data_IF_541434703150
#
_entry.id   IF_541434703150
#
_cell.length_a   1.000
_cell.length_b   1.000
_cell.length_c   1.000
_cell.angle_alpha   90.00
_cell.angle_beta   90.00
_cell.angle_gamma   90.00
#
_symmetry.space_group_name_H-M   'P 1'
#
loop_
_entity.id
_entity.type
_entity.pdbx_description
1 polymer ?
#
# COMPACT_ATOMS: atom_id res chain seq x y z
N UNK A 1 -33.64 4.02 -23.11
CA UNK A 1 -34.37 3.41 -22.36
C UNK A 1 -33.14 2.59 -21.62
N UNK A 2 -32.77 2.83 -20.14
CA UNK A 2 -31.30 2.13 -19.63
C UNK A 2 -32.48 1.36 -18.86
N UNK A 3 -31.97 -0.42 -18.94
CA UNK A 3 -32.68 -1.35 -18.09
C UNK A 3 -32.63 -1.17 -16.75
N UNK A 4 -34.19 -0.94 -16.07
CA UNK A 4 -33.98 -1.40 -14.51
C UNK A 4 -32.94 -1.93 -13.86
N UNK A 5 -31.87 -2.04 -13.24
CA UNK A 5 -31.23 -2.77 -12.61
C UNK A 5 -32.26 -3.53 -11.55
N UNK A 6 -32.17 -4.78 -11.68
CA UNK A 6 -33.29 -5.77 -10.28
C UNK A 6 -32.90 -5.26 -8.88
N UNK A 7 -33.60 -4.90 -7.60
CA UNK A 7 -33.45 -4.58 -6.96
C UNK A 7 -32.42 -6.06 -6.02
N UNK A 8 -31.62 -5.09 -5.71
CA UNK A 8 -30.31 -6.26 -5.41
C UNK A 8 -28.96 -6.03 -6.43
N UNK A 9 -29.29 -5.73 -7.48
CA UNK A 9 -27.95 -5.69 -8.69
C UNK A 9 -26.95 -5.20 -8.24
N UNK A 10 -27.06 -3.97 -7.83
CA UNK A 10 -26.36 -2.63 -6.83
C UNK A 10 -25.58 -3.29 -6.06
N UNK A 11 -26.26 -3.87 -5.28
CA UNK A 11 -25.25 -4.41 -3.72
C UNK A 11 -24.45 -5.48 -4.86
N UNK A 12 -24.67 -6.21 -5.54
CA UNK A 12 -23.82 -7.16 -5.92
C UNK A 12 -22.74 -6.73 -6.67
N UNK A 13 -22.82 -5.89 -7.36
CA UNK A 13 -22.19 -4.72 -8.25
C UNK A 13 -21.34 -4.27 -7.28
N UNK A 14 -21.42 -3.78 -6.32
CA UNK A 14 -20.81 -2.82 -4.75
C UNK A 14 -20.27 -3.33 -4.52
N UNK A 15 -20.78 -5.10 -4.06
CA UNK A 15 -19.69 -6.01 -3.48
C UNK A 15 -18.49 -6.65 -4.06
N UNK A 16 -19.29 -6.27 -5.52
CA UNK A 16 -17.77 -7.04 -6.47
C UNK A 16 -16.45 -6.25 -6.69
N UNK A 17 -17.02 -5.00 -6.63
CA UNK A 17 -16.12 -3.88 -7.23
C UNK A 17 -15.36 -3.94 -5.13
N UNK A 18 -15.79 -3.76 -4.62
CA UNK A 18 -15.28 -3.93 -2.74
C UNK A 18 -13.42 -4.30 -2.91
N UNK A 19 -13.57 -5.60 -2.89
CA UNK A 19 -11.91 -5.36 -2.76
C UNK A 19 -10.95 -4.53 -4.03
N UNK A 20 -11.51 -4.01 -5.13
CA UNK A 20 -10.72 -3.28 -5.91
C UNK A 20 -10.41 -2.51 -5.43
N UNK A 21 -11.78 -1.46 -4.76
CA UNK A 21 -12.18 0.22 -4.22
C UNK A 21 -10.93 -0.31 -2.80
N UNK A 22 -10.88 -1.24 -2.16
CA UNK A 22 -9.68 -1.54 -0.96
C UNK A 22 -8.62 -1.75 -1.74
N UNK A 23 -8.05 -1.82 -2.37
CA UNK A 23 -6.68 -1.63 -2.73
C UNK A 23 -6.41 -0.88 -3.37
N UNK A 24 -7.38 -0.19 -4.05
CA UNK A 24 -6.54 1.47 -5.01
C UNK A 24 -7.44 2.42 -5.14
N UNK A 25 -8.14 2.51 -3.73
CA UNK A 25 -8.74 3.58 -2.93
C UNK A 25 -8.19 4.01 -1.28
N UNK A 26 -7.36 3.17 -1.07
CA UNK A 26 -6.51 3.10 0.49
C UNK A 26 -5.05 2.57 0.28
N UNK A 27 -4.76 3.22 1.38
CA UNK A 27 -3.17 2.80 1.86
C UNK A 27 -2.43 1.51 1.48
N UNK A 28 -3.47 0.65 1.30
CA UNK A 28 -3.49 -0.70 1.61
C UNK A 28 -2.02 -0.90 0.17
N UNK A 29 -2.46 -0.48 -1.23
CA UNK A 29 -1.08 -0.57 -1.53
C UNK A 29 -0.25 -0.60 -1.67
N UNK A 30 0.11 0.75 -0.90
CA UNK A 30 1.51 1.32 -0.38
C UNK A 30 2.44 0.31 0.36
N UNK A 31 1.37 0.09 1.42
CA UNK A 31 2.07 -0.71 2.99
C UNK A 31 2.08 -1.78 2.47
N UNK A 32 1.28 -2.54 1.24
CA UNK A 32 1.50 -4.24 1.25
C UNK A 32 2.62 -4.45 0.42
N UNK A 33 3.16 -3.40 -0.71
CA UNK A 33 4.43 -3.20 -1.38
C UNK A 33 5.72 -2.71 -0.45
N UNK A 34 5.79 -2.07 0.27
CA UNK A 34 6.64 -1.62 1.09
C UNK A 34 6.85 -2.34 1.92
N UNK A 35 6.11 -3.39 2.92
CA UNK A 35 6.18 -4.78 3.86
C UNK A 35 6.47 -5.62 2.88
N UNK A 36 6.12 -5.96 2.07
CA UNK A 36 6.63 -7.24 1.45
C UNK A 36 8.45 -6.76 0.79
N UNK A 37 8.76 -5.68 0.50
CA UNK A 37 10.24 -5.48 -0.17
C UNK A 37 10.91 -6.22 1.31
N UNK A 38 10.61 -5.57 2.52
CA UNK A 38 11.35 -5.88 3.77
C UNK A 38 11.59 -8.10 3.83
N UNK A 39 10.35 -8.09 3.44
CA UNK A 39 9.88 -10.00 3.49
C UNK A 39 11.06 -10.19 2.93
N UNK A 40 11.05 -9.81 0.96
CA UNK A 40 12.07 -9.95 0.51
C UNK A 40 13.89 -9.76 0.39
N UNK A 41 14.05 -8.84 1.15
CA UNK A 41 15.23 -7.99 1.03
C UNK A 41 15.97 -8.53 2.25
N UNK A 42 15.52 -9.26 3.50
CA UNK A 42 15.50 -10.25 4.47
C UNK A 42 15.89 -11.49 4.01
N UNK A 43 15.07 -12.01 3.10
CA UNK A 43 15.47 -13.60 2.67
C UNK A 43 14.18 -14.02 3.53
N UNK A 44 13.43 -13.65 4.11
CA UNK A 44 12.97 -14.08 5.64
C UNK A 44 11.21 -14.76 4.95
N UNK A 45 11.66 -15.30 3.99
CA UNK A 45 10.16 -16.06 3.80
C UNK A 45 9.53 -16.91 4.53
N UNK A 46 10.32 -17.80 5.38
CA UNK A 46 10.09 -18.79 6.56
C UNK A 46 9.63 -18.19 7.53
N UNK A 47 10.13 -16.90 7.84
CA UNK A 47 10.14 -16.36 9.26
C UNK A 47 8.86 -15.51 9.06
N UNK A 48 8.45 -14.78 7.64
CA UNK A 48 7.35 -13.72 7.46
C UNK A 48 6.54 -14.29 6.47
N UNK A 49 5.63 -14.80 6.63
CA UNK A 49 4.47 -15.47 5.98
C UNK A 49 3.79 -14.10 5.13
N UNK A 50 3.06 -14.80 3.79
CA UNK A 50 2.13 -14.03 3.37
C UNK A 50 1.13 -13.32 3.90
N UNK A 51 0.60 -14.22 5.15
CA UNK A 51 -0.55 -13.83 5.73
C UNK A 51 0.09 -12.74 6.79
N UNK A 52 1.04 -13.00 7.69
CA UNK A 52 1.70 -12.17 8.29
C UNK A 52 1.72 -10.42 7.87
N UNK A 53 2.25 -10.58 6.39
CA UNK A 53 2.33 -8.75 5.79
C UNK A 53 1.17 -8.82 5.26
N UNK A 54 0.22 -9.18 4.80
CA UNK A 54 -1.34 -8.98 4.40
C UNK A 54 -1.89 -8.45 5.72
N UNK A 55 -1.83 -9.12 6.87
CA UNK A 55 -2.28 -8.44 7.94
C UNK A 55 -1.88 -7.16 8.80
N UNK A 56 -0.22 -7.19 8.77
CA UNK A 56 0.28 -5.82 9.18
C UNK A 56 -0.25 -4.65 8.06
N UNK A 57 -0.28 -5.23 6.39
CA UNK A 57 -0.78 -3.95 5.58
C UNK A 57 -2.28 -3.82 6.21
N UNK A 58 -3.53 -4.49 6.52
CA UNK A 58 -4.85 -4.30 7.09
C UNK A 58 -4.59 -3.62 8.02
N UNK A 59 -3.69 -3.73 9.58
CA UNK A 59 -3.29 -2.67 10.12
C UNK A 59 -3.50 -1.57 9.84
N UNK A 60 -2.34 -1.40 9.29
CA UNK A 60 -1.44 0.01 8.84
C UNK A 60 -2.48 1.07 7.95
N UNK A 61 -3.29 -0.16 7.15
CA UNK A 61 -4.01 0.75 6.36
C UNK A 61 -5.17 1.38 7.52
N UNK A 62 -5.81 0.20 8.13
CA UNK A 62 -6.89 1.04 9.10
C UNK A 62 -6.64 2.07 9.60
N UNK A 63 -5.25 2.20 10.45
CA UNK A 63 -4.42 2.98 11.20
C UNK A 63 -4.75 4.34 10.42
N UNK A 64 -4.68 4.71 8.97
CA UNK A 64 -4.23 5.66 8.00
C UNK A 64 -5.60 6.22 7.82
N UNK A 65 -6.66 4.99 6.96
CA UNK A 65 -7.85 5.32 6.89
C UNK A 65 -9.37 5.64 7.90
N UNK A 66 -8.60 5.42 9.04
CA UNK A 66 -8.95 5.51 10.27
C UNK A 66 -10.34 7.00 9.84
N UNK A 67 -9.39 8.00 10.17
CA UNK A 67 -9.81 9.42 10.21
C UNK A 67 -11.42 9.56 8.65
N UNK A 68 -10.75 8.90 7.74
CA UNK A 68 -11.68 8.87 6.27
C UNK A 68 -13.16 7.94 6.93
N UNK A 69 -13.03 6.60 7.37
CA UNK A 69 -13.74 5.67 7.90
C UNK A 69 -15.29 6.66 9.08
N UNK A 70 -14.26 7.49 9.94
CA UNK A 70 -15.00 8.35 10.86
C UNK A 70 -15.91 8.98 10.45
N UNK A 71 -15.17 9.75 9.37
CA UNK A 71 -16.18 11.08 8.61
C UNK A 71 -17.17 10.01 8.10
N UNK A 72 -17.13 9.27 7.53
CA UNK A 72 -18.04 8.71 6.54
C UNK A 72 -18.98 8.06 7.44
N UNK A 73 -18.54 7.20 8.60
CA UNK A 73 -19.71 6.53 9.67
C UNK A 73 -20.42 7.83 10.05
N UNK A 74 -20.00 9.06 10.63
CA UNK A 74 -20.96 9.80 10.95
C UNK A 74 -21.48 10.73 9.83
N UNK A 75 -21.63 10.97 8.82
CA UNK A 75 -22.43 10.85 7.81
C UNK A 75 -23.76 9.81 7.63
N UNK A 76 -23.27 8.67 8.17
CA UNK A 76 -24.77 7.24 8.41
C UNK A 76 -25.21 8.01 9.70
N UNK A 77 -24.54 8.26 10.55
CA UNK A 77 -25.36 8.27 11.92
C UNK A 77 -26.38 9.77 12.07
N UNK A 78 -26.53 10.51 10.39
CA UNK A 78 -26.98 11.90 10.71
C UNK A 78 -28.81 11.29 10.24
N UNK A 79 -28.91 9.95 9.64
CA UNK A 79 -30.11 9.84 9.37
C UNK A 79 -30.87 10.24 7.96
N UNK A 80 -29.33 11.52 7.94
CA UNK A 80 -29.82 11.86 5.87
C UNK A 80 -29.96 10.26 5.15
N UNK A 81 -31.18 10.88 3.83
CA UNK A 81 -30.86 9.52 3.00
C UNK A 81 -29.78 9.19 2.22
N UNK A 82 -29.40 8.15 2.48
CA UNK A 82 -27.72 7.61 1.76
C UNK A 82 -27.51 7.94 0.54
N UNK A 83 -27.17 8.69 0.09
CA UNK A 83 -26.58 9.54 -1.38
C UNK A 83 -24.96 8.75 -1.42
N UNK A 84 -24.91 8.17 -2.20
CA UNK A 84 -23.84 7.24 -2.52
C UNK A 84 -22.81 8.38 -2.73
N UNK A 85 -22.76 9.09 -3.52
CA UNK A 85 -22.15 10.75 -3.52
C UNK A 85 -21.64 11.07 -2.30
N UNK A 86 -22.59 11.83 -1.43
CA UNK A 86 -22.24 11.91 -0.10
C UNK A 86 -21.03 11.12 0.60
N UNK A 87 -21.40 9.68 0.48
CA UNK A 87 -20.32 8.74 0.99
C UNK A 87 -19.32 8.65 0.55
N UNK A 88 -19.14 8.92 -0.90
CA UNK A 88 -17.71 8.95 -1.34
C UNK A 88 -16.87 10.28 -1.15
N UNK A 89 -17.94 11.16 -0.68
CA UNK A 89 -16.55 12.88 -0.58
C UNK A 89 -15.86 12.63 0.28
N UNK A 90 -15.84 11.96 1.42
CA UNK A 90 -14.36 12.09 2.42
C UNK A 90 -13.52 11.19 1.83
N UNK A 91 -13.54 9.93 1.27
CA UNK A 91 -12.96 9.16 0.08
C UNK A 91 -12.09 9.71 -1.12
N UNK A 92 -12.97 10.75 -1.35
CA UNK A 92 -12.37 11.29 -2.55
C UNK A 92 -11.44 12.31 -1.98
N UNK A 93 -11.75 13.60 -0.72
CA UNK A 93 -10.68 14.36 -0.51
C UNK A 93 -9.33 13.72 0.29
N UNK A 94 -9.73 12.21 0.37
CA UNK A 94 -8.37 11.80 0.72
C UNK A 94 -7.55 11.83 -0.42
N UNK A 95 -8.36 10.64 -1.71
CA UNK A 95 -7.45 10.38 -2.69
C UNK A 95 -7.39 11.77 -3.86
N UNK A 96 -7.90 12.30 -3.37
CA UNK A 96 -7.20 14.13 -4.29
C UNK A 96 -6.06 14.69 -3.57
N UNK A 97 -5.96 14.57 -1.80
CA UNK A 97 -4.96 14.72 -1.37
C UNK A 97 -3.33 14.58 -1.59
N UNK A 98 -3.71 12.78 -1.81
CA UNK A 98 -2.50 12.03 -1.65
C UNK A 98 -2.46 11.71 -3.51
N UNK A 99 -3.12 12.11 -4.09
CA UNK A 99 -2.64 11.83 -5.80
C UNK A 99 -1.79 12.75 -6.43
N UNK A 100 -0.93 12.73 -7.15
CA UNK A 100 0.12 13.27 -7.97
C UNK A 100 -0.74 14.34 -8.69
N UNK A 101 -0.80 15.92 -8.40
CA UNK A 101 -2.19 16.94 -9.45
C UNK A 101 -1.59 16.33 -11.10
N UNK A 102 -0.51 15.73 -11.01
CA UNK A 102 -0.14 15.83 -12.57
C UNK A 102 -0.71 14.21 -13.56
N UNK A 103 -0.88 13.46 -12.52
CA UNK A 103 -1.92 12.09 -12.69
C UNK A 103 -2.99 12.47 -12.75
N UNK A 104 -3.34 13.30 -11.68
CA UNK A 104 -5.07 13.83 -11.68
C UNK A 104 -5.26 14.25 -13.15
N UNK A 105 -4.65 15.09 -14.04
CA UNK A 105 -5.02 15.90 -15.12
C UNK A 105 -4.73 15.10 -16.02
N UNK A 106 -3.83 13.92 -16.48
CA UNK A 106 -3.61 13.12 -16.85
C UNK A 106 -4.91 12.28 -16.97
N UNK A 107 -5.85 11.78 -15.89
CA UNK A 107 -6.36 10.65 -16.11
C UNK A 107 -8.11 11.47 -16.13
N UNK A 108 -7.90 12.33 -15.93
CA UNK A 108 -8.88 13.27 -16.23
C UNK A 108 -9.22 13.82 -17.79
N UNK A 109 -8.17 14.29 -18.19
CA UNK A 109 -8.23 14.80 -19.69
C UNK A 109 -8.26 13.29 -20.82
N UNK A 110 -8.00 12.47 -20.12
CA UNK A 110 -7.89 10.86 -21.10
C UNK A 110 -9.60 10.43 -20.68
N UNK A 111 -10.03 10.13 -19.61
CA UNK A 111 -11.54 10.36 -19.93
C UNK A 111 -12.74 10.82 -19.97
N UNK A 112 -12.12 12.43 -20.09
CA UNK A 112 -12.50 13.70 -20.57
C UNK A 112 -14.28 13.74 -19.36
N UNK A 113 -13.63 14.35 -18.25
CA UNK A 113 -13.94 14.24 -16.73
C UNK A 113 -13.65 15.31 -16.24
N UNK A 114 -14.12 15.72 -15.39
CA UNK A 114 -14.00 16.30 -14.43
C UNK A 114 -12.66 16.13 -13.00
N UNK A 115 -11.80 16.94 -12.12
CA UNK A 115 -10.32 15.82 -12.17
C UNK A 115 -11.27 15.72 -10.58
N UNK A 116 -11.99 16.16 -9.87
CA UNK A 116 -12.55 15.31 -8.99
C UNK A 116 -13.33 14.73 -9.22
N UNK A 117 -13.48 13.74 -10.30
CA UNK A 117 -13.88 12.30 -10.78
C UNK A 117 -13.65 11.41 -10.39
N UNK A 118 -14.41 9.87 -9.99
CA UNK A 118 -13.79 8.99 -9.17
C UNK A 118 -13.12 8.18 -10.37
N UNK A 119 -13.29 8.33 -11.83
CA UNK A 119 -12.29 8.20 -12.78
C UNK A 119 -10.98 8.83 -13.10
N UNK A 120 -10.60 9.43 -12.80
CA UNK A 120 -9.40 10.45 -12.35
C UNK A 120 -8.83 10.07 -11.03
N UNK A 121 -9.44 10.34 -10.19
CA UNK A 121 -8.68 10.61 -8.83
C UNK A 121 -8.52 9.02 -8.45
N UNK A 122 -9.31 7.92 -8.78
CA UNK A 122 -8.83 6.76 -8.48
C UNK A 122 -7.36 5.96 -8.88
N UNK A 123 -7.67 5.73 -10.19
CA UNK A 123 -6.20 5.72 -11.17
C UNK A 123 -5.40 6.89 -10.58
N UNK A 124 -5.24 7.68 -10.92
CA UNK A 124 -4.13 8.98 -10.20
C UNK A 124 -3.50 8.44 -9.00
N UNK A 125 -4.36 8.25 -7.88
CA UNK A 125 -3.98 7.64 -6.56
C UNK A 125 -3.41 6.90 -6.55
N UNK A 126 -3.39 5.78 -7.04
CA UNK A 126 -3.30 4.52 -7.35
C UNK A 126 -1.81 4.06 -7.71
N UNK A 127 -1.69 5.45 -9.26
CA UNK A 127 -0.33 5.43 -9.81
C UNK A 127 0.74 6.02 -8.93
N UNK A 128 0.19 7.04 -8.10
CA UNK A 128 1.40 7.74 -6.85
C UNK A 128 1.77 7.07 -6.51
N UNK A 129 0.53 6.48 -5.52
CA UNK A 129 0.91 5.26 -4.01
C UNK A 129 2.01 4.41 -4.48
N UNK A 130 1.67 3.51 -5.85
CA UNK A 130 2.90 2.49 -5.89
C UNK A 130 4.02 3.36 -6.52
N UNK A 131 4.36 4.14 -7.09
CA UNK A 131 5.38 4.74 -7.46
C UNK A 131 5.83 5.21 -5.79
N UNK A 132 5.43 6.08 -5.09
CA UNK A 132 6.31 5.76 -3.95
C UNK A 132 6.57 4.76 -2.91
N UNK A 133 5.37 3.67 -3.00
CA UNK A 133 5.96 2.69 -2.30
C UNK A 133 7.54 1.90 -2.99
N UNK A 134 7.02 1.67 -4.56
CA UNK A 134 8.44 1.38 -4.86
C UNK A 134 9.87 2.02 -4.56
N UNK A 135 9.51 3.45 -4.43
CA UNK A 135 10.76 4.44 -3.83
C UNK A 135 11.11 3.71 -2.88
N UNK A 136 10.08 3.82 -1.20
CA UNK A 136 10.23 3.70 -0.28
C UNK A 136 10.87 1.92 -0.28
N UNK A 137 10.39 1.09 -0.91
CA UNK A 137 10.98 -0.06 -1.41
C UNK A 137 12.36 -0.70 -1.62
N UNK A 138 12.80 0.42 -2.63
CA UNK A 138 13.94 0.53 -3.57
C UNK A 138 15.16 0.99 -2.04
N UNK A 139 14.85 1.76 -1.12
CA UNK A 139 15.40 2.42 0.11
C UNK A 139 15.89 1.09 1.09
N UNK A 140 14.73 0.46 1.19
CA UNK A 140 15.01 -0.41 2.10
C UNK A 140 15.13 -1.70 1.82
N UNK A 141 15.56 -1.77 0.48
CA UNK A 141 16.20 -3.01 0.01
C UNK A 141 17.69 -2.91 -0.35
N UNK A 142 18.16 -1.62 -0.49
CA UNK A 142 19.79 -1.42 -0.59
C UNK A 142 20.67 -1.97 0.29
N UNK A 143 20.66 -1.52 1.49
CA UNK A 143 21.45 -2.02 2.53
C UNK A 143 21.13 -3.84 2.93
N UNK A 144 20.11 -4.30 2.87
CA UNK A 144 20.19 -5.98 2.61
C UNK A 144 20.73 -5.96 1.14
N UNK A 145 20.68 -6.19 -0.20
CA UNK A 145 21.58 -6.12 -0.80
C UNK A 145 23.05 -5.77 -0.86
N UNK A 146 23.56 -4.96 -0.16
CA UNK A 146 24.84 -4.31 0.30
C UNK A 146 25.46 -5.63 1.47
N UNK A 147 24.76 -6.07 2.49
CA UNK A 147 25.14 -7.43 2.92
C UNK A 147 24.80 -8.42 2.34
N UNK A 148 23.91 -8.18 1.59
CA UNK A 148 24.36 -9.92 0.74
C UNK A 148 25.58 -9.67 -0.07
N UNK A 149 25.93 -8.61 -0.86
CA UNK A 149 27.02 -8.21 -1.81
C UNK A 149 28.62 -8.99 -1.03
N UNK A 150 28.36 -8.14 0.48
CA UNK A 150 30.03 -8.32 1.02
C UNK A 150 29.74 -9.77 1.33
N UNK A 151 28.58 -10.16 2.26
CA UNK A 151 29.21 -11.98 2.42
C UNK A 151 29.08 -12.61 1.29
N UNK A 152 28.85 -12.42 0.45
CA UNK A 152 29.31 -13.18 -1.06
C UNK A 152 30.36 -13.42 -1.49
N UNK A 153 31.17 -11.95 -1.47
CA UNK A 153 32.73 -11.77 -1.40
C UNK A 153 33.54 -12.59 0.00
N UNK A 154 33.12 -12.20 1.51
CA UNK A 154 33.72 -13.25 2.11
C UNK A 154 34.06 -14.58 2.42
N UNK A 155 32.69 -14.76 1.77
CA UNK A 155 32.41 -16.37 1.30
C UNK A 155 33.34 -17.35 0.27
N UNK A 156 33.49 -16.22 -0.86
CA UNK A 156 34.72 -16.53 -1.72
C UNK A 156 35.69 -16.46 -1.96
N UNK A 157 35.83 -15.60 -0.54
CA UNK A 157 37.60 -15.26 -0.27
C UNK A 157 37.79 -16.83 0.57
N UNK A 158 37.00 -17.25 1.55
CA UNK A 158 37.32 -17.93 2.37
C UNK A 158 37.25 -19.47 1.40
N UNK A 159 37.27 -19.45 0.33
CA UNK A 159 36.93 -21.07 -0.38
C UNK A 159 35.78 -21.65 0.02
N UNK A 160 34.70 -21.34 0.75
CA UNK A 160 33.72 -21.60 1.12
C UNK A 160 32.37 -21.59 -0.03
N UNK A 161 31.92 -22.88 -0.26
CA UNK A 161 30.31 -23.53 -1.36
C UNK A 161 29.71 -22.15 -0.88
N UNK A 162 29.07 -21.37 -1.91
CA UNK A 162 28.27 -20.09 -2.20
C UNK A 162 26.70 -20.68 -1.50
N UNK A 163 26.39 -22.21 -1.30
CA UNK A 163 25.17 -22.36 -0.58
C UNK A 163 25.25 -21.79 1.06
N UNK A 164 26.47 -21.67 1.37
CA UNK A 164 26.70 -21.14 2.87
C UNK A 164 26.16 -19.68 3.00
N UNK A 165 26.39 -18.85 1.84
CA UNK A 165 25.87 -17.24 2.03
C UNK A 165 24.51 -17.28 2.61
N UNK A 166 23.00 -18.27 1.90
CA UNK A 166 22.15 -17.39 2.54
C UNK A 166 21.60 -17.75 4.07
N UNK A 167 22.78 -19.02 4.55
CA UNK A 167 22.84 -19.13 6.00
C UNK A 167 22.93 -18.54 6.86
N UNK A 168 23.74 -17.46 6.32
CA UNK A 168 24.58 -16.30 7.60
C UNK A 168 23.94 -15.17 6.93
N UNK A 169 23.97 -14.69 5.08
CA UNK A 169 22.87 -13.83 5.58
C UNK A 169 21.69 -13.60 6.00
N UNK A 170 20.58 -14.06 5.98
CA UNK A 170 19.69 -14.32 6.96
C UNK A 170 19.61 -13.53 8.47
N UNK A 171 20.30 -14.38 9.19
CA UNK A 171 20.34 -14.09 10.77
C UNK A 171 21.38 -12.68 10.98
N UNK A 172 22.23 -12.30 9.81
CA UNK A 172 22.80 -10.75 9.56
C UNK A 172 22.30 -9.59 9.46
N UNK A 173 20.84 -9.90 8.16
CA UNK A 173 20.27 -9.15 7.51
C UNK A 173 19.15 -8.87 8.92
N UNK A 174 18.52 -10.11 9.41
CA UNK A 174 17.67 -9.99 10.39
C UNK A 174 18.34 -8.46 11.54
N UNK A 175 19.58 -9.50 12.27
CA UNK A 175 19.90 -8.25 13.33
C UNK A 175 20.68 -6.67 12.97
N UNK A 176 21.00 -6.63 12.05
CA UNK A 176 21.04 -5.05 11.02
C UNK A 176 19.44 -4.53 11.09
N UNK A 177 18.94 -5.29 10.63
CA UNK A 177 17.39 -4.48 10.51
C UNK A 177 16.78 -4.14 11.86
N UNK A 178 17.11 -5.06 12.87
CA UNK A 178 16.59 -4.83 14.41
C UNK A 178 17.52 -3.88 15.04
N UNK A 179 18.57 -3.46 14.78
CA UNK A 179 19.51 -2.47 14.93
C UNK A 179 19.01 -1.16 14.95
N UNK A 180 19.07 -1.18 13.81
CA UNK A 180 18.95 0.02 12.93
C UNK A 180 17.35 0.67 13.59
N UNK A 181 16.45 0.44 14.28
CA UNK A 181 15.30 0.37 14.41
C UNK A 181 13.99 0.26 13.24
N UNK A 182 14.34 -0.76 12.68
CA UNK A 182 14.01 -1.01 10.93
C UNK A 182 12.54 -1.16 11.03
N UNK A 183 11.58 -1.85 11.90
CA UNK A 183 10.35 -1.70 12.06
C UNK A 183 10.04 0.00 12.51
N UNK A 184 10.27 0.34 13.19
CA UNK A 184 9.82 1.85 13.86
C UNK A 184 10.06 2.86 12.25
N UNK A 185 10.73 2.95 12.06
CA UNK A 185 11.38 3.88 10.23
C UNK A 185 10.47 3.60 9.87
N UNK A 186 10.36 2.21 9.22
CA UNK A 186 9.32 1.68 8.35
C UNK A 186 7.59 2.13 8.41
N UNK A 187 7.39 1.54 9.54
CA UNK A 187 5.73 2.22 9.98
C UNK A 187 5.14 3.52 10.56
N UNK A 188 6.70 3.96 10.79
CA UNK A 188 6.63 5.36 10.62
C UNK A 188 6.03 6.35 9.87
N UNK A 189 7.79 6.48 8.75
CA UNK A 189 7.40 6.31 7.13
C UNK A 189 6.32 6.19 6.69
N UNK A 190 5.35 5.15 6.88
CA UNK A 190 4.20 4.52 6.16
C UNK A 190 3.28 6.10 6.49
N UNK A 191 2.97 5.94 8.05
CA UNK A 191 2.12 6.69 8.49
C UNK A 191 1.87 7.83 8.18
N UNK A 192 3.32 8.79 8.26
CA UNK A 192 4.03 10.15 8.15
C UNK A 192 3.52 10.46 6.42
N UNK A 193 3.69 9.51 5.90
CA UNK A 193 3.40 9.76 4.40
C UNK A 193 1.78 10.48 4.00
N UNK A 194 1.16 10.17 4.84
CA UNK A 194 -0.62 10.67 4.78
C UNK A 194 -0.85 11.82 5.74
N UNK A 195 0.26 12.17 6.99
CA UNK A 195 -0.28 13.08 7.93
C UNK A 195 -0.09 14.41 6.95
#
# INVERSE_FOLDING_TARGET
MVPELPAGAATWVALSLAPIAAVGCTAFAKASVVLSAIRVGLGAEALLPWSAVFALSLVVTAVIMGPVGFEAAALYGSGAPLDVGALFAPLSAFLDRHADPAEIEYFASLNAVDLAHPLALVPAFLVTELAEALQMAALILVPFVLVDLVLAQLVALMGLAAQVQPAVALPVKVLLFLAVGGWDAVIRGLVEGYA
#
